data_IF_138466483754
#
_entry.id   IF_138466483754
#
_cell.length_a   1.000
_cell.length_b   1.000
_cell.length_c   1.000
_cell.angle_alpha   90.00
_cell.angle_beta   90.00
_cell.angle_gamma   90.00
#
_symmetry.space_group_name_H-M   'P 1'
#
loop_
_entity.id
_entity.type
_entity.pdbx_description
1 polymer ?
#
# COMPACT_ATOMS: atom_id res chain seq x y z
N UNK A 1 27.15 15.88 -16.44
CA UNK A 1 26.73 15.86 -15.28
C UNK A 1 25.29 15.36 -14.99
N UNK A 2 25.16 13.99 -14.45
CA UNK A 2 24.09 13.79 -14.01
C UNK A 2 23.91 12.35 -13.19
N UNK A 3 23.96 12.59 -12.03
CA UNK A 3 24.26 11.37 -11.43
C UNK A 3 23.12 11.36 -10.17
N UNK A 4 22.67 13.02 -9.91
CA UNK A 4 21.26 12.68 -9.16
C UNK A 4 19.56 11.93 -9.09
N UNK A 5 19.60 10.88 -10.73
CA UNK A 5 18.26 10.41 -10.78
C UNK A 5 17.63 9.56 -9.67
N UNK A 6 19.24 8.89 -8.72
CA UNK A 6 18.69 7.46 -7.90
C UNK A 6 18.40 7.41 -6.99
N UNK A 7 19.39 8.54 -6.13
CA UNK A 7 18.47 9.06 -4.94
C UNK A 7 16.96 9.52 -4.70
N UNK A 8 16.48 10.73 -5.91
CA UNK A 8 15.16 11.17 -6.07
C UNK A 8 14.08 10.39 -6.27
N UNK A 9 14.18 8.71 -7.13
CA UNK A 9 13.59 8.26 -7.28
C UNK A 9 13.87 6.98 -5.91
N UNK A 10 14.19 6.99 -5.36
CA UNK A 10 14.37 6.22 -3.90
C UNK A 10 13.23 6.91 -2.85
N UNK A 11 13.67 7.84 -2.78
CA UNK A 11 12.86 8.89 -1.66
C UNK A 11 11.10 9.11 -2.13
N UNK A 12 11.29 9.32 -3.43
CA UNK A 12 9.54 9.53 -4.15
C UNK A 12 9.35 7.90 -3.81
N UNK A 13 10.06 6.96 -3.99
CA UNK A 13 9.22 5.42 -3.69
C UNK A 13 9.22 5.33 -1.75
N UNK A 14 9.62 6.02 -1.49
CA UNK A 14 9.55 6.25 0.40
C UNK A 14 8.40 6.77 0.76
N UNK A 15 7.86 7.78 -0.03
CA UNK A 15 6.82 8.82 0.09
C UNK A 15 5.22 8.13 -0.46
N UNK A 16 5.38 7.17 -1.15
CA UNK A 16 4.34 6.24 -1.97
C UNK A 16 4.33 4.74 -0.98
N UNK A 17 4.68 4.64 -0.60
CA UNK A 17 5.12 3.59 1.08
C UNK A 17 4.67 3.98 2.21
N UNK A 18 4.74 5.23 2.50
CA UNK A 18 4.08 6.03 3.85
C UNK A 18 2.70 6.43 3.07
N UNK A 19 1.85 6.77 2.08
CA UNK A 19 1.41 6.78 1.52
C UNK A 19 0.29 5.88 1.65
N UNK A 20 0.68 4.52 0.83
CA UNK A 20 0.19 2.88 1.27
C UNK A 20 -0.32 2.81 2.81
N UNK A 21 1.21 2.42 3.32
CA UNK A 21 1.04 2.41 4.66
C UNK A 21 -0.03 2.87 5.63
N UNK A 22 -0.50 3.97 5.23
CA UNK A 22 -1.60 4.60 5.81
C UNK A 22 -3.23 4.52 5.28
N UNK A 23 -2.79 4.23 3.70
CA UNK A 23 -4.00 4.46 2.91
C UNK A 23 -4.94 2.50 3.44
N UNK A 24 -4.09 1.77 3.41
CA UNK A 24 -4.24 0.24 4.22
C UNK A 24 -5.22 -0.24 4.97
N UNK A 25 -4.85 0.45 6.31
CA UNK A 25 -5.24 0.25 7.29
C UNK A 25 -6.93 0.92 7.07
N UNK A 26 -7.10 1.82 6.47
CA UNK A 26 -7.96 3.11 6.58
C UNK A 26 -9.38 2.44 5.15
N UNK A 27 -8.65 2.11 4.08
CA UNK A 27 -9.48 0.69 3.35
C UNK A 27 -9.89 -0.37 4.19
N UNK A 28 -9.04 -1.05 4.77
CA UNK A 28 -9.57 -2.17 5.52
C UNK A 28 -10.63 -1.62 6.65
N UNK A 29 -10.56 -0.47 7.49
CA UNK A 29 -11.60 0.08 8.40
C UNK A 29 -12.62 0.39 7.20
N UNK A 30 -12.74 0.65 6.62
CA UNK A 30 -13.78 1.24 5.71
C UNK A 30 -14.79 0.17 5.00
N UNK A 31 -13.81 -1.04 4.62
CA UNK A 31 -14.33 -2.57 4.14
C UNK A 31 -14.86 -2.98 5.50
N UNK A 32 -14.40 -3.10 6.45
CA UNK A 32 -15.45 -3.79 7.67
C UNK A 32 -16.74 -2.86 8.36
N UNK A 33 -16.64 -1.60 7.99
CA UNK A 33 -17.70 -0.92 8.41
C UNK A 33 -19.03 -0.66 7.20
N UNK A 34 -18.67 -1.21 5.88
CA UNK A 34 -19.31 -1.84 5.19
C UNK A 34 -20.10 -3.06 5.31
N UNK A 35 -19.07 -3.85 6.15
CA UNK A 35 -20.00 -5.27 6.38
C UNK A 35 -20.79 -5.41 7.32
N UNK A 36 -20.56 -4.68 8.20
CA UNK A 36 -21.46 -3.75 9.47
C UNK A 36 -22.61 -3.23 8.76
N UNK A 37 -22.63 -2.49 8.25
CA UNK A 37 -23.91 -1.75 7.06
C UNK A 37 -24.59 -2.31 6.04
N UNK A 38 -23.56 -3.05 5.46
CA UNK A 38 -24.38 -3.76 4.45
C UNK A 38 -25.21 -5.03 4.76
N UNK A 39 -26.25 -5.44 5.15
CA UNK A 39 -26.94 -6.52 5.58
C UNK A 39 -27.71 -7.65 4.78
N UNK A 40 -27.67 -6.71 3.89
CA UNK A 40 -28.85 -7.25 2.66
C UNK A 40 -28.58 -7.30 1.77
N UNK A 41 -28.68 -8.31 0.79
CA UNK A 41 -28.54 -8.55 -0.80
C UNK A 41 -29.14 -7.51 -1.13
N UNK A 42 -28.25 -7.20 -2.42
CA UNK A 42 -27.53 -7.42 -2.88
C UNK A 42 -25.88 -6.55 -2.66
N UNK A 43 -26.26 -5.87 -1.56
CA UNK A 43 -24.99 -4.82 -0.99
C UNK A 43 -23.99 -5.30 -0.17
N UNK A 44 -24.26 -6.40 0.24
CA UNK A 44 -23.29 -7.90 0.95
C UNK A 44 -22.12 -8.08 -0.19
N UNK A 45 -22.45 -8.11 -1.20
CA UNK A 45 -21.61 -8.56 -2.55
C UNK A 45 -20.24 -6.95 -2.33
N UNK A 46 -21.03 -6.30 -2.35
CA UNK A 46 -19.41 -4.52 -2.24
C UNK A 46 -19.11 -5.08 -1.11
N UNK A 47 -19.46 -5.03 0.13
CA UNK A 47 -18.77 -4.88 1.13
C UNK A 47 -17.68 -6.09 1.36
N UNK A 48 -17.98 -7.10 1.00
CA UNK A 48 -16.67 -8.65 0.83
C UNK A 48 -15.69 -7.87 -0.49
N UNK A 49 -16.11 -7.86 -1.62
CA UNK A 49 -15.35 -7.14 -2.50
C UNK A 49 -14.51 -5.82 -1.93
N UNK A 50 -14.94 -5.44 -1.40
CA UNK A 50 -13.98 -3.84 -0.82
C UNK A 50 -12.49 -4.72 0.20
N UNK A 51 -13.43 -5.50 1.03
CA UNK A 51 -12.69 -6.45 1.87
C UNK A 51 -11.68 -7.12 1.89
N UNK A 52 -11.58 -7.83 0.36
CA UNK A 52 -10.66 -8.67 -0.45
C UNK A 52 -9.70 -7.72 -0.79
N UNK A 53 -10.22 -6.32 -1.96
CA UNK A 53 -9.43 -4.86 -2.28
C UNK A 53 -8.23 -4.46 -1.05
N UNK A 54 -9.24 -4.27 0.18
CA UNK A 54 -8.15 -3.81 1.58
C UNK A 54 -7.17 -5.15 1.79
N UNK A 55 -7.50 -6.22 1.75
CA UNK A 55 -6.60 -7.09 1.94
C UNK A 55 -5.22 -7.35 1.23
N UNK A 56 -5.52 -7.49 -0.33
CA UNK A 56 -5.17 -7.04 -1.09
C UNK A 56 -3.71 -6.20 -1.56
N UNK A 57 -4.16 -5.08 -0.78
CA UNK A 57 -3.62 -3.25 -0.43
C UNK A 57 -2.58 -3.61 0.59
N UNK A 58 -2.77 -4.20 1.69
CA UNK A 58 -1.91 -4.81 2.63
C UNK A 58 -0.74 -5.92 2.12
N UNK A 59 -1.38 -6.69 1.13
CA UNK A 59 -0.21 -7.65 0.34
C UNK A 59 0.78 -6.92 -0.14
N UNK A 60 0.12 -6.62 -1.00
CA UNK A 60 1.01 -5.23 -1.94
C UNK A 60 1.92 -4.44 -1.46
N UNK A 61 0.92 -3.37 -0.11
CA UNK A 61 1.84 -2.52 0.86
C UNK A 61 3.49 -3.06 1.42
N UNK A 62 3.01 -4.10 1.92
CA UNK A 62 4.44 -5.21 2.60
C UNK A 62 5.57 -5.69 1.41
N UNK A 63 4.26 -6.45 0.16
CA UNK A 63 5.89 -6.57 -0.61
C UNK A 63 6.09 -5.00 -1.29
N UNK A 64 5.86 -3.89 -1.56
CA UNK A 64 6.59 -2.46 -1.86
C UNK A 64 7.12 -2.18 -0.97
N UNK A 65 6.89 -2.81 0.30
CA UNK A 65 7.57 -2.13 1.76
C UNK A 65 9.14 -3.07 1.66
N UNK A 66 9.23 -4.06 1.67
CA UNK A 66 10.35 -4.90 1.15
C UNK A 66 10.87 -4.31 0.01
N UNK A 67 10.16 -4.11 -1.35
CA UNK A 67 11.12 -3.73 -2.57
C UNK A 67 11.65 -2.40 -1.97
N UNK A 68 11.17 -1.58 -1.62
CA UNK A 68 11.64 -0.02 -1.14
C UNK A 68 12.87 0.39 -0.50
N UNK A 69 12.50 -0.56 0.90
CA UNK A 69 13.90 -0.90 1.41
C UNK A 69 14.94 -1.42 1.00
N UNK A 70 14.98 -2.24 0.27
CA UNK A 70 15.77 -3.19 -0.54
C UNK A 70 16.72 -1.73 -1.52
N UNK A 71 15.92 -1.51 -2.38
CA UNK A 71 16.45 -0.40 -2.89
C UNK A 71 16.92 1.08 -2.68
N UNK A 72 16.87 1.33 -1.46
CA UNK A 72 17.23 2.42 -0.46
C UNK A 72 18.85 1.52 0.09
N UNK A 73 18.77 0.93 0.34
CA UNK A 73 19.86 -0.21 1.06
C UNK A 73 21.45 -0.67 -0.11
N UNK A 74 20.25 -0.93 -1.04
CA UNK A 74 21.46 -1.45 -2.59
C UNK A 74 22.22 0.26 -2.87
N UNK A 75 21.11 1.39 -2.47
CA UNK A 75 21.71 2.50 -2.90
C UNK A 75 22.44 3.39 -1.81
N UNK A 76 22.61 2.90 -1.06
CA UNK A 76 23.15 3.43 0.12
C UNK A 76 24.58 2.79 0.05
N UNK A 77 24.54 1.50 0.21
CA UNK A 77 26.09 0.36 -0.02
C UNK A 77 26.27 -0.02 -0.71
N UNK A 78 25.91 -0.37 -1.81
CA UNK A 78 26.14 -0.90 -2.96
C UNK A 78 26.71 0.17 -4.24
N UNK A 79 27.47 1.29 -3.65
CA UNK A 79 27.65 2.53 -4.66
C UNK A 79 28.85 1.80 -5.88
#
# INVERSE_FOLDING_TARGET
>A
MSKDTSFDKNIKNLFILLGLLILSPIVLNVSFKALKVFTEQPKIIIAYTLLVIGILLILYTVYFGFKTFKNILDSLFNQ
#
